data_IF_700321513805
#
_entry.id   IF_700321513805
#
_cell.length_a   1.000
_cell.length_b   1.000
_cell.length_c   1.000
_cell.angle_alpha   90.00
_cell.angle_beta   90.00
_cell.angle_gamma   90.00
#
_symmetry.space_group_name_H-M   'P 1'
#
loop_
_entity.id
_entity.type
_entity.pdbx_description
1 polymer ?
#
# COMPACT_ATOMS: atom_id res chain seq x y z
N UNK A 1 -29.19 -8.57 -21.13
CA UNK A 1 -28.13 -9.53 -21.39
C UNK A 1 -27.99 -10.09 -19.62
N UNK A 2 -27.91 -11.50 -19.32
CA UNK A 2 -27.56 -11.73 -18.14
C UNK A 2 -26.42 -11.27 -17.04
N UNK A 3 -26.21 -10.16 -16.51
CA UNK A 3 -25.28 -9.92 -15.44
C UNK A 3 -24.88 -11.31 -14.65
N UNK A 4 -23.83 -11.94 -15.60
CA UNK A 4 -23.33 -13.42 -14.70
C UNK A 4 -22.80 -12.66 -13.24
N UNK A 5 -23.09 -12.64 -12.02
CA UNK A 5 -22.39 -12.00 -11.20
C UNK A 5 -21.01 -13.03 -10.65
N UNK A 6 -19.83 -12.70 -10.92
CA UNK A 6 -18.75 -13.22 -10.96
C UNK A 6 -18.25 -12.42 -9.44
N UNK A 7 -18.32 -12.55 -8.58
CA UNK A 7 -18.03 -12.46 -7.18
C UNK A 7 -17.59 -13.99 -6.90
N UNK A 8 -16.10 -13.60 -6.68
CA UNK A 8 -14.94 -14.38 -5.71
C UNK A 8 -15.47 -14.67 -4.49
N UNK A 9 -15.54 -15.68 -4.19
CA UNK A 9 -16.16 -16.26 -2.83
C UNK A 9 -15.36 -16.47 -1.78
N UNK A 10 -15.33 -15.93 -0.52
CA UNK A 10 -14.21 -15.74 0.34
C UNK A 10 -13.31 -17.61 0.61
N UNK A 11 -12.34 -17.41 0.61
CA UNK A 11 -12.05 -18.64 1.32
C UNK A 11 -10.77 -18.22 2.71
N UNK A 12 -9.75 -19.03 3.15
CA UNK A 12 -8.79 -19.08 3.75
C UNK A 12 -7.22 -18.14 2.84
N UNK A 13 -7.97 -18.21 1.80
CA UNK A 13 -6.47 -17.19 1.03
C UNK A 13 -7.15 -15.93 0.61
N UNK A 14 -8.68 -15.96 0.88
CA UNK A 14 -9.41 -14.68 0.22
C UNK A 14 -9.96 -14.49 1.07
N UNK A 15 -9.97 -12.77 1.53
CA UNK A 15 -10.47 -12.26 3.07
C UNK A 15 -10.57 -10.89 2.59
N UNK A 16 -11.71 -10.02 2.97
CA UNK A 16 -11.92 -8.76 2.54
C UNK A 16 -12.06 -8.77 4.58
N UNK A 17 -11.13 -7.34 4.87
CA UNK A 17 -10.72 -6.83 5.92
C UNK A 17 -10.96 -5.28 5.72
N UNK A 18 -12.07 -4.91 5.15
CA UNK A 18 -12.00 -3.13 5.21
C UNK A 18 -12.90 -2.82 6.15
N UNK A 19 -12.15 -2.14 7.21
CA UNK A 19 -12.76 -1.21 7.75
C UNK A 19 -11.60 0.14 7.74
N UNK A 20 -12.06 1.16 6.88
CA UNK A 20 -11.37 2.37 6.88
C UNK A 20 -10.93 2.75 8.44
N UNK A 21 -10.15 2.88 8.86
CA UNK A 21 -9.62 3.44 10.33
C UNK A 21 -10.63 4.97 10.46
N UNK A 22 -11.24 5.14 11.60
CA UNK A 22 -11.89 6.45 11.85
C UNK A 22 -10.33 7.14 12.20
N UNK A 23 -10.74 8.64 11.63
CA UNK A 23 -9.26 9.37 11.56
C UNK A 23 -9.05 9.61 13.04
N UNK A 24 -9.06 8.67 14.17
CA UNK A 24 -8.34 9.37 15.93
C UNK A 24 -7.35 8.88 15.10
N UNK A 25 -6.26 9.32 15.37
CA UNK A 25 -4.54 9.38 15.86
C UNK A 25 -4.57 7.59 15.74
N UNK A 26 -4.62 7.02 14.31
CA UNK A 26 -4.38 5.42 14.38
C UNK A 26 -2.72 5.45 14.54
N UNK A 27 -2.26 4.61 15.62
CA UNK A 27 -0.93 4.11 15.47
C UNK A 27 -0.65 2.95 14.82
N UNK A 28 -0.23 2.99 13.22
CA UNK A 28 0.04 1.96 12.27
C UNK A 28 1.09 1.03 13.09
N UNK A 29 1.20 -0.28 13.18
CA UNK A 29 1.75 -1.32 13.33
C UNK A 29 2.00 -1.88 12.21
N UNK A 30 3.14 -3.32 12.21
CA UNK A 30 3.70 -3.84 11.68
C UNK A 30 2.98 -3.73 10.26
N UNK A 31 3.52 -2.42 9.79
CA UNK A 31 2.66 -2.15 8.11
C UNK A 31 3.72 -3.27 7.17
N UNK A 32 3.31 -3.85 6.22
CA UNK A 32 3.38 -4.19 4.90
C UNK A 32 2.87 -4.49 3.80
N UNK A 33 3.89 -3.72 2.48
CA UNK A 33 3.57 -4.64 1.68
C UNK A 33 3.67 -5.87 0.63
N UNK A 34 2.69 -6.00 0.24
CA UNK A 34 2.54 -7.64 -0.33
C UNK A 34 2.68 -7.47 -1.82
N UNK A 35 3.46 -7.91 -2.71
CA UNK A 35 3.61 -8.16 -4.37
C UNK A 35 4.40 -9.07 -4.75
N UNK A 36 4.17 -9.08 -5.87
CA UNK A 36 5.70 -9.27 -6.93
C UNK A 36 6.24 -8.14 -7.39
N UNK A 37 7.40 -8.51 -8.02
CA UNK A 37 8.64 -7.65 -8.53
C UNK A 37 8.82 -8.45 -10.11
N UNK A 38 9.26 -7.51 -11.09
CA UNK A 38 10.13 -8.01 -12.21
C UNK A 38 11.07 -9.41 -11.84
N UNK A 39 11.53 -9.53 -11.01
CA UNK A 39 12.92 -10.29 -10.58
C UNK A 39 12.42 -11.24 -9.83
N UNK A 40 11.27 -11.54 -9.25
CA UNK A 40 10.79 -12.86 -8.19
C UNK A 40 9.85 -13.43 -8.86
N UNK A 41 9.51 -14.80 -8.83
CA UNK A 41 8.71 -15.22 -9.19
C UNK A 41 7.87 -15.91 -7.96
N UNK A 42 7.87 -15.29 -7.07
CA UNK A 42 6.90 -15.52 -5.80
C UNK A 42 6.45 -14.23 -5.27
N UNK A 43 5.69 -14.05 -4.44
CA UNK A 43 5.56 -13.10 -3.54
C UNK A 43 6.22 -12.68 -2.58
N UNK A 44 6.62 -11.58 -2.53
CA UNK A 44 7.43 -10.90 -1.48
C UNK A 44 6.69 -10.19 -0.61
N UNK A 45 6.95 -10.42 0.46
CA UNK A 45 6.99 -9.33 1.84
C UNK A 45 7.60 -8.18 2.31
N UNK A 46 7.29 -6.99 2.40
CA UNK A 46 8.38 -6.01 2.43
C UNK A 46 7.69 -5.33 3.99
N UNK A 47 8.24 -5.53 5.16
CA UNK A 47 7.96 -4.82 6.24
C UNK A 47 8.38 -2.90 6.22
N UNK A 48 7.05 -2.55 6.59
CA UNK A 48 7.04 -0.96 6.26
C UNK A 48 6.95 0.16 7.56
N UNK A 49 7.85 0.95 7.50
CA UNK A 49 7.77 1.98 8.43
C UNK A 49 6.81 3.24 8.18
N UNK A 50 5.98 3.78 8.31
CA UNK A 50 5.59 5.24 7.87
C UNK A 50 6.11 6.08 8.20
N UNK A 51 6.84 7.33 7.82
CA UNK A 51 8.04 8.09 8.42
C UNK A 51 7.21 9.21 7.99
N UNK A 52 8.14 10.49 8.14
CA UNK A 52 7.56 12.11 7.73
C UNK A 52 7.81 12.38 6.24
N UNK A 53 7.65 13.23 5.99
CA UNK A 53 7.22 13.20 4.55
C UNK A 53 8.54 13.82 3.53
N UNK A 54 9.53 14.68 4.89
CA UNK A 54 10.66 15.24 4.47
C UNK A 54 11.81 14.08 3.51
N UNK A 55 12.26 13.02 3.88
CA UNK A 55 13.03 11.91 3.35
C UNK A 55 12.25 12.40 1.89
N UNK A 56 11.18 11.97 1.52
CA UNK A 56 10.55 11.71 0.02
C UNK A 56 10.85 12.62 -0.91
N UNK A 57 10.24 13.60 -0.11
CA UNK A 57 9.76 15.13 -0.65
C UNK A 57 11.20 15.59 -1.41
N UNK A 58 12.64 15.73 -1.03
CA UNK A 58 13.69 16.18 -1.55
C UNK A 58 14.25 15.17 -2.35
N UNK A 59 13.66 13.38 -2.65
CA UNK A 59 14.18 12.65 -3.24
C UNK A 59 13.40 12.22 -5.00
N UNK A 60 12.09 12.81 -4.79
CA UNK A 60 11.26 12.24 -5.10
C UNK A 60 9.75 13.48 -5.58
N UNK A 61 9.16 13.16 -6.45
CA UNK A 61 7.93 13.88 -6.59
C UNK A 61 6.66 13.24 -5.46
N UNK A 62 6.50 14.19 -4.85
CA UNK A 62 5.26 13.93 -3.54
C UNK A 62 4.53 14.76 -3.71
N UNK A 63 3.15 14.42 -3.66
CA UNK A 63 1.74 15.01 -3.33
C UNK A 63 1.47 14.92 -1.72
N UNK A 64 0.01 15.56 -1.93
CA UNK A 64 -0.69 15.69 -0.98
C UNK A 64 -1.50 14.45 -0.74
N UNK A 65 -1.61 13.66 -1.63
CA UNK A 65 -1.99 12.11 -1.03
C UNK A 65 -0.60 11.03 -1.31
N UNK A 66 0.55 11.49 -1.59
CA UNK A 66 1.63 10.67 -1.27
C UNK A 66 2.03 10.04 0.12
N UNK A 67 2.33 9.15 0.62
CA UNK A 67 2.12 8.49 1.97
C UNK A 67 4.29 8.00 2.02
N UNK A 68 4.82 8.66 2.85
CA UNK A 68 6.46 7.83 2.70
C UNK A 68 6.43 7.22 3.58
N UNK A 69 7.45 5.88 3.26
CA UNK A 69 7.96 4.65 3.93
C UNK A 69 8.57 4.77 4.24
N UNK A 70 9.72 3.71 5.11
CA UNK A 70 11.14 2.98 4.99
C UNK A 70 10.72 1.80 4.94
N UNK A 71 11.85 0.91 4.60
CA UNK A 71 12.06 -0.48 4.77
C UNK A 71 12.65 -0.85 6.36
N UNK A 72 11.73 -1.47 7.07
CA UNK A 72 11.66 -1.92 8.63
C UNK A 72 13.57 -2.24 8.64
N UNK A 73 13.38 -3.42 7.25
CA UNK A 73 14.92 -3.87 7.17
C UNK A 73 15.78 -3.54 6.14
N UNK A 74 16.54 -2.84 5.83
CA UNK A 74 17.03 -2.10 4.87
C UNK A 74 17.96 -3.13 3.89
N UNK A 75 17.98 -3.13 2.78
CA UNK A 75 18.67 -4.33 1.98
C UNK A 75 18.44 -3.27 0.93
N UNK A 76 19.84 -2.23 0.08
CA UNK A 76 19.48 -1.89 -0.99
C UNK A 76 19.41 -2.75 -2.27
N UNK A 77 18.22 -2.76 -2.50
CA UNK A 77 17.98 -3.46 -3.90
C UNK A 77 17.01 -3.02 -4.72
N UNK A 78 17.26 -2.27 -6.22
CA UNK A 78 16.85 -1.24 -6.58
C UNK A 78 15.85 -2.29 -7.89
N UNK A 79 15.65 -3.92 -7.57
CA UNK A 79 14.49 -4.61 -7.85
C UNK A 79 13.41 -5.24 -7.48
N UNK A 80 13.66 -4.54 -6.00
CA UNK A 80 12.48 -5.34 -4.90
C UNK A 80 11.60 -4.45 -4.71
N UNK A 81 10.77 -3.51 -5.96
CA UNK A 81 10.07 -2.33 -6.05
C UNK A 81 8.68 -3.96 -6.44
N UNK A 82 7.75 -3.73 -5.88
CA UNK A 82 6.20 -4.31 -6.21
C UNK A 82 5.67 -3.53 -7.39
N UNK A 83 4.87 -4.15 -8.32
CA UNK A 83 4.12 -3.37 -9.02
C UNK A 83 3.24 -2.78 -8.98
N UNK A 84 2.92 -1.89 -9.59
CA UNK A 84 2.08 -0.61 -8.97
C UNK A 84 0.29 -1.33 -9.12
N UNK A 85 -0.21 -0.82 -8.13
CA UNK A 85 -1.74 -1.35 -7.69
C UNK A 85 -1.49 -2.67 -5.93
N UNK A 86 -0.04 -2.80 -5.89
CA UNK A 86 0.07 -3.56 -4.74
C UNK A 86 -0.19 -2.63 -3.28
N UNK A 87 -0.94 -3.42 -2.38
CA UNK A 87 -1.57 -2.74 -0.96
C UNK A 87 -0.25 -2.69 -0.18
N UNK A 88 -0.74 -1.80 0.53
CA UNK A 88 0.20 -1.30 1.99
C UNK A 88 -0.87 -1.74 2.93
N UNK A 89 -0.84 -2.89 3.77
CA UNK A 89 -1.33 -3.15 4.90
C UNK A 89 -1.15 -2.69 6.21
N UNK A 90 -1.68 -2.36 6.94
CA UNK A 90 -1.24 -2.48 8.47
C UNK A 90 -2.15 -2.89 9.31
N UNK A 91 -1.52 -3.25 10.81
CA UNK A 91 -2.39 -3.97 11.90
C UNK A 91 -2.96 -2.91 12.52
N UNK A 92 -4.27 -2.70 12.55
CA UNK A 92 -5.22 -2.34 13.51
C UNK A 92 -5.07 -3.62 14.82
N UNK A 93 -4.10 -2.78 16.55
CA UNK A 93 -3.84 -3.57 17.35
C UNK A 93 -4.76 -4.03 18.04
N UNK A 94 -5.83 -2.71 18.34
CA UNK A 94 -7.37 -2.55 19.27
C UNK A 94 -8.32 -3.47 18.25
N UNK A 95 -8.34 -3.71 17.00
CA UNK A 95 -9.06 -4.63 16.44
C UNK A 95 -8.66 -6.12 15.92
N UNK A 96 -7.35 -6.39 16.44
CA UNK A 96 -6.58 -7.52 15.50
C UNK A 96 -6.95 -7.56 13.82
N UNK A 97 -7.34 -6.70 13.65
CA UNK A 97 -7.49 -6.14 11.76
C UNK A 97 -6.58 -5.75 10.78
N UNK A 98 -6.60 -6.18 10.08
CA UNK A 98 -5.87 -5.38 8.93
C UNK A 98 -6.32 -4.20 8.52
N UNK A 99 -5.97 -3.20 7.72
CA UNK A 99 -6.55 -2.17 7.23
C UNK A 99 -5.50 -1.89 6.05
N UNK A 100 -6.02 -1.65 4.96
CA UNK A 100 -5.81 -1.10 3.37
C UNK A 100 -5.29 0.30 3.69
N UNK A 101 -3.77 0.98 3.72
CA UNK A 101 -3.54 2.10 4.36
C UNK A 101 -3.62 2.83 2.79
N UNK A 102 -2.47 2.42 2.01
CA UNK A 102 -1.82 2.83 0.70
C UNK A 102 -1.81 2.04 -0.24
N UNK A 103 -1.78 2.70 -1.53
CA UNK A 103 -1.36 1.67 -2.74
C UNK A 103 -0.25 1.78 -3.51
N UNK A 104 0.70 0.90 -4.07
CA UNK A 104 2.13 1.45 -4.75
C UNK A 104 1.23 1.80 -5.96
N UNK A 105 2.33 2.77 -6.15
CA UNK A 105 2.07 3.57 -7.83
C UNK A 105 3.64 3.22 -8.45
N UNK A 106 3.58 3.38 -9.87
CA UNK A 106 4.63 3.36 -10.74
C UNK A 106 6.18 4.40 -9.97
N UNK A 107 6.83 3.74 -9.34
CA UNK A 107 7.84 4.57 -9.45
C UNK A 107 9.84 4.15 -10.10
N UNK A 108 10.21 5.02 -9.76
CA UNK A 108 11.73 4.53 -9.71
C UNK A 108 12.51 4.27 -8.90
N UNK A 109 12.57 2.90 -8.49
CA UNK A 109 13.52 2.31 -6.98
C UNK A 109 14.85 2.95 -6.61
N UNK A 110 15.58 3.16 -7.59
CA UNK A 110 16.95 3.95 -7.25
C UNK A 110 17.04 5.35 -8.30
N UNK A 111 18.04 6.40 -7.63
CA UNK A 111 18.69 7.39 -7.94
C UNK A 111 19.78 7.20 -9.01
N UNK A 112 20.33 7.47 -9.86
CA UNK A 112 21.42 7.61 -11.05
C UNK A 112 22.77 6.74 -10.52
N UNK A 113 22.75 7.22 -9.05
CA UNK A 113 23.77 6.97 -8.06
C UNK A 113 23.48 5.57 -7.77
N UNK A 114 22.66 4.96 -7.75
CA UNK A 114 22.44 3.37 -7.41
C UNK A 114 21.69 3.42 -5.97
N UNK A 115 21.67 4.55 -5.33
CA UNK A 115 20.76 4.85 -4.09
C UNK A 115 19.46 4.44 -4.23
N UNK A 116 18.89 3.87 -3.17
CA UNK A 116 17.20 3.37 -3.52
C UNK A 116 16.80 4.69 -2.77
N UNK A 117 15.61 5.13 -3.39
CA UNK A 117 14.38 6.22 -3.36
C UNK A 117 13.70 5.55 -1.79
N UNK A 118 13.28 6.54 -1.06
CA UNK A 118 12.32 6.28 -0.26
C UNK A 118 11.12 5.59 -0.60
N UNK A 119 10.72 4.66 -0.38
CA UNK A 119 9.02 4.05 -0.66
C UNK A 119 7.91 5.08 -0.23
N UNK A 120 7.41 5.21 -1.44
CA UNK A 120 6.12 5.76 -1.79
C UNK A 120 4.85 5.71 -2.13
N UNK A 121 3.65 5.93 -1.55
CA UNK A 121 2.50 4.84 -1.47
C UNK A 121 1.61 5.69 -1.84
N UNK A 122 0.56 5.85 -2.22
CA UNK A 122 -0.81 6.79 -2.63
C UNK A 122 -1.70 6.53 -1.26
N UNK A 123 -2.04 7.24 -0.66
CA UNK A 123 -3.01 7.36 0.98
C UNK A 123 -4.16 6.93 0.13
N UNK A 124 -5.18 5.68 0.94
CA UNK A 124 -6.36 5.43 0.51
C UNK A 124 -7.17 6.07 1.52
N UNK A 125 -6.78 6.94 2.65
CA UNK A 125 -7.80 7.53 3.63
C UNK A 125 -8.24 8.84 2.40
N UNK A 126 -7.64 9.23 1.45
CA UNK A 126 -8.05 10.89 0.46
C UNK A 126 -8.68 10.44 -0.06
N UNK A 127 -9.23 9.05 -0.46
CA UNK A 127 -10.03 8.84 -1.31
C UNK A 127 -11.21 8.15 -1.00
N UNK A 128 -11.38 7.49 0.15
CA UNK A 128 -12.59 6.81 1.10
C UNK A 128 -13.91 7.24 0.44
N UNK A 129 -14.13 8.31 0.37
CA UNK A 129 -15.58 9.00 0.49
C UNK A 129 -15.75 8.64 -1.43
N UNK A 130 -15.23 9.03 -1.88
CA UNK A 130 -15.05 8.91 -3.56
C UNK A 130 -15.09 6.96 -4.07
N UNK A 131 -14.27 6.41 -3.05
CA UNK A 131 -14.22 4.68 -3.36
C UNK A 131 -15.53 4.56 -2.86
N UNK A 132 -16.48 4.88 -1.84
CA UNK A 132 -17.81 4.41 -1.49
C UNK A 132 -18.67 4.37 -2.27
N UNK A 133 -18.71 6.26 -2.62
CA UNK A 133 -19.94 6.22 -3.72
C UNK A 133 -19.67 5.73 -4.88
N UNK A 134 -18.61 5.45 -5.53
CA UNK A 134 -18.66 4.42 -6.54
C UNK A 134 -18.99 3.15 -6.42
N UNK A 135 -18.93 2.41 -5.46
CA UNK A 135 -18.93 1.33 -4.97
C UNK A 135 -20.61 1.22 -5.22
N UNK A 136 -21.05 2.26 -4.42
CA UNK A 136 -22.41 2.65 -4.27
C UNK A 136 -23.07 2.83 -5.39
N UNK A 137 -23.14 3.43 -6.33
CA UNK A 137 -23.14 3.88 -8.34
C UNK A 137 -23.03 2.53 -8.67
N UNK A 138 -22.46 1.76 -8.30
CA UNK A 138 -22.38 -0.24 -9.30
C UNK A 138 -23.34 -0.85 -9.46
N UNK A 139 -24.06 -0.78 -7.78
CA UNK A 139 -24.77 -1.38 -7.18
C UNK A 139 -26.57 -1.36 -7.90
#
# INVERSE_FOLDING_TARGET
SPQTNNYISPSNYIGHSFTPPKAKQTVWTNCNTLGWSRQRDHLQRVQLKISDMKPCENISIATVNSMCTEAAYHKQDCSEEEFAGSPVVCLLPAERKWALVGVASWRIACAPNGIERPRMYDKITSNTQWLRETIAATV
#
